data_IF_673764873325
#
_entry.id   IF_673764873325
#
_cell.length_a   1.000
_cell.length_b   1.000
_cell.length_c   1.000
_cell.angle_alpha   90.00
_cell.angle_beta   90.00
_cell.angle_gamma   90.00
#
_symmetry.space_group_name_H-M   'P 1'
#
loop_
_entity.id
_entity.type
_entity.pdbx_description
1 polymer ?
#
# COMPACT_ATOMS: atom_id res chain seq x y z
N UNK A 1 11.88 -30.65 -22.32
CA UNK A 1 10.10 -30.17 -22.02
C UNK A 1 9.53 -31.17 -23.41
N UNK A 2 8.16 -31.03 -22.96
CA UNK A 2 6.92 -31.82 -23.56
C UNK A 2 6.55 -30.05 -24.70
N UNK A 3 6.28 -30.48 -25.34
CA UNK A 3 5.70 -29.72 -26.57
C UNK A 3 4.73 -28.51 -25.91
N UNK A 4 3.80 -29.29 -25.02
CA UNK A 4 2.86 -28.48 -24.19
C UNK A 4 3.12 -27.28 -23.29
N UNK A 5 3.89 -28.16 -22.50
CA UNK A 5 4.49 -27.32 -21.70
C UNK A 5 5.77 -26.03 -21.55
N UNK A 6 6.17 -26.57 -23.21
CA UNK A 6 6.56 -25.06 -23.49
C UNK A 6 5.76 -24.13 -24.41
N UNK A 7 4.69 -24.57 -24.87
CA UNK A 7 3.61 -23.13 -25.53
C UNK A 7 3.01 -22.86 -23.63
N UNK A 8 2.89 -23.68 -22.38
CA UNK A 8 1.97 -22.99 -21.64
C UNK A 8 3.29 -21.92 -21.21
N UNK A 9 4.67 -22.23 -20.90
CA UNK A 9 5.49 -21.57 -20.40
C UNK A 9 5.90 -20.36 -21.47
N UNK A 10 5.77 -20.43 -22.89
CA UNK A 10 5.39 -19.07 -23.37
C UNK A 10 4.45 -18.32 -23.03
N UNK A 11 3.21 -18.78 -23.18
CA UNK A 11 1.83 -17.53 -23.11
C UNK A 11 2.33 -17.03 -21.58
N UNK A 12 2.37 -17.68 -20.64
CA UNK A 12 3.01 -16.85 -19.44
C UNK A 12 3.32 -16.49 -19.27
N UNK A 13 4.59 -16.05 -20.53
CA UNK A 13 5.95 -15.45 -20.17
C UNK A 13 5.43 -14.00 -21.61
N UNK A 14 4.42 -13.26 -21.61
CA UNK A 14 3.87 -12.53 -22.56
C UNK A 14 4.29 -11.42 -22.77
N UNK A 15 5.26 -11.17 -21.66
CA UNK A 15 6.54 -10.12 -21.70
C UNK A 15 7.76 -10.84 -22.59
N UNK A 16 7.97 -10.25 -23.70
CA UNK A 16 8.90 -10.92 -25.30
C UNK A 16 10.14 -10.24 -24.43
N UNK A 17 10.42 -9.64 -23.37
CA UNK A 17 12.08 -9.59 -22.98
C UNK A 17 12.84 -10.70 -22.66
N UNK A 18 12.66 -11.81 -21.92
CA UNK A 18 13.34 -12.34 -21.15
C UNK A 18 13.04 -14.13 -21.16
N UNK A 19 12.91 -14.71 -22.48
CA UNK A 19 12.87 -16.20 -22.64
C UNK A 19 13.71 -16.96 -21.67
N UNK A 20 13.28 -18.02 -20.96
CA UNK A 20 14.38 -18.92 -20.27
C UNK A 20 15.55 -19.74 -21.31
N UNK A 21 16.72 -20.23 -20.92
CA UNK A 21 17.29 -20.15 -21.70
C UNK A 21 17.29 -22.17 -22.28
N UNK A 22 16.50 -22.69 -21.11
CA UNK A 22 15.53 -24.27 -21.38
C UNK A 22 14.40 -24.23 -22.74
N UNK A 23 14.33 -22.91 -22.67
CA UNK A 23 12.74 -22.66 -24.16
C UNK A 23 13.48 -22.26 -25.14
N UNK A 24 14.21 -21.32 -25.16
CA UNK A 24 15.21 -21.22 -26.11
C UNK A 24 16.15 -22.05 -26.77
N UNK A 25 16.26 -23.02 -25.82
CA UNK A 25 17.18 -24.57 -26.53
C UNK A 25 16.15 -25.52 -27.38
N UNK A 26 14.89 -25.61 -26.48
CA UNK A 26 13.51 -26.30 -27.21
C UNK A 26 12.95 -25.52 -28.34
N UNK A 27 12.98 -24.38 -28.56
CA UNK A 27 12.67 -23.77 -29.90
C UNK A 27 14.07 -23.91 -31.18
N UNK A 28 15.17 -23.82 -30.43
CA UNK A 28 15.96 -24.32 -31.83
C UNK A 28 16.09 -26.05 -32.37
N UNK A 29 15.39 -27.14 -31.71
CA UNK A 29 15.99 -28.09 -31.64
C UNK A 29 14.03 -28.46 -32.36
N UNK A 30 13.20 -28.22 -31.95
CA UNK A 30 11.85 -28.58 -31.95
C UNK A 30 11.56 -27.42 -33.07
N UNK A 31 11.16 -28.25 -34.69
CA UNK A 31 10.37 -27.18 -35.17
C UNK A 31 8.56 -27.00 -35.17
N UNK A 32 8.51 -27.73 -34.75
CA UNK A 32 6.82 -28.00 -34.05
C UNK A 32 6.32 -26.33 -33.68
N UNK A 33 6.87 -26.12 -32.41
CA UNK A 33 7.22 -25.36 -31.74
C UNK A 33 7.49 -23.98 -32.07
N UNK A 34 8.87 -24.00 -33.11
CA UNK A 34 8.69 -23.15 -33.96
C UNK A 34 8.12 -22.30 -34.74
N UNK A 35 7.29 -23.17 -35.46
CA UNK A 35 6.21 -23.03 -36.57
C UNK A 35 5.13 -22.25 -35.81
N UNK A 36 4.58 -22.85 -34.48
CA UNK A 36 3.61 -22.37 -33.65
C UNK A 36 3.88 -21.09 -33.40
N UNK A 37 4.74 -20.55 -32.30
CA UNK A 37 5.27 -19.13 -32.09
C UNK A 37 5.39 -18.60 -33.28
N UNK A 38 5.68 -18.85 -34.58
CA UNK A 38 6.10 -17.75 -35.74
C UNK A 38 4.66 -17.38 -36.00
N UNK A 39 3.74 -18.64 -36.59
CA UNK A 39 2.07 -18.06 -36.76
C UNK A 39 1.50 -17.40 -35.83
N UNK A 40 1.83 -16.97 -34.14
CA UNK A 40 0.98 -16.41 -33.02
C UNK A 40 1.80 -15.22 -33.12
N UNK A 41 2.77 -14.62 -33.63
CA UNK A 41 4.01 -13.72 -33.77
C UNK A 41 3.57 -12.94 -35.12
N UNK A 42 3.62 -13.70 -35.85
CA UNK A 42 2.90 -13.13 -37.13
C UNK A 42 1.23 -12.32 -36.87
N UNK A 43 0.11 -13.54 -36.63
CA UNK A 43 -1.06 -12.72 -36.57
C UNK A 43 -1.43 -11.34 -35.49
N UNK A 44 -0.20 -11.75 -34.52
CA UNK A 44 -0.21 -10.18 -33.38
C UNK A 44 0.48 -9.20 -33.95
N UNK A 45 1.44 -9.25 -34.91
CA UNK A 45 1.90 -7.87 -35.60
C UNK A 45 0.70 -7.85 -36.55
N UNK A 46 0.08 -8.79 -37.62
CA UNK A 46 -1.04 -8.09 -38.26
C UNK A 46 -2.07 -7.37 -37.59
N UNK A 47 -2.32 -7.95 -36.01
CA UNK A 47 -3.27 -7.34 -35.27
C UNK A 47 -2.73 -5.85 -35.18
N UNK A 48 -1.90 -5.73 -34.66
CA UNK A 48 -1.15 -4.06 -34.38
C UNK A 48 -0.64 -2.89 -35.37
N UNK A 49 -0.32 -3.76 -36.78
CA UNK A 49 -0.60 -3.00 -38.11
C UNK A 49 -2.27 -2.33 -38.43
N UNK A 50 -2.85 -3.74 -38.04
CA UNK A 50 -4.56 -3.34 -38.81
C UNK A 50 -5.26 -1.94 -37.85
N UNK A 51 -4.25 -2.17 -36.32
CA UNK A 51 -4.83 -0.84 -35.00
C UNK A 51 -4.94 0.44 -35.51
N UNK A 52 -5.82 1.17 -35.66
CA UNK A 52 -5.74 2.78 -35.57
C UNK A 52 -4.52 3.25 -34.67
N UNK A 53 -4.18 2.50 -34.01
CA UNK A 53 -3.03 3.69 -33.15
C UNK A 53 -1.61 2.56 -32.66
N UNK A 54 -0.72 3.41 -33.63
CA UNK A 54 0.44 2.02 -33.11
C UNK A 54 1.12 2.41 -31.69
N UNK A 55 1.13 1.39 -30.78
CA UNK A 55 1.11 1.31 -29.27
C UNK A 55 2.76 0.28 -29.56
N UNK A 56 3.56 1.10 -28.69
CA UNK A 56 5.06 0.23 -28.86
C UNK A 56 4.60 -0.60 -27.46
N UNK A 57 5.41 -1.80 -27.78
CA UNK A 57 5.10 -2.92 -26.78
C UNK A 57 5.71 -2.44 -25.23
N UNK A 58 6.20 -1.70 -25.33
CA UNK A 58 6.93 -1.68 -23.91
C UNK A 58 6.82 -0.63 -23.13
N UNK A 59 5.89 0.29 -23.55
CA UNK A 59 5.48 2.03 -22.90
C UNK A 59 4.90 1.44 -21.79
N UNK A 60 3.98 0.06 -21.40
CA UNK A 60 3.26 0.00 -20.52
C UNK A 60 4.22 -0.17 -18.71
N UNK A 61 5.79 -0.40 -18.94
CA UNK A 61 6.63 -0.08 -17.90
C UNK A 61 6.96 1.63 -17.56
N UNK A 62 7.51 2.18 -18.52
CA UNK A 62 7.49 3.77 -18.83
C UNK A 62 6.36 4.39 -18.13
N UNK A 63 5.21 3.88 -18.65
CA UNK A 63 3.84 4.85 -18.71
C UNK A 63 3.47 4.25 -16.63
N UNK A 64 3.81 3.24 -16.09
CA UNK A 64 3.52 3.53 -14.92
C UNK A 64 4.68 3.33 -14.16
N UNK A 65 5.93 3.61 -14.25
CA UNK A 65 7.00 4.43 -13.40
C UNK A 65 6.73 6.31 -13.19
N UNK A 66 6.21 6.22 -14.98
CA UNK A 66 5.87 7.92 -14.64
C UNK A 66 4.44 8.12 -13.69
N UNK A 67 3.43 7.48 -13.71
CA UNK A 67 2.59 7.16 -12.78
C UNK A 67 2.88 7.28 -11.72
N UNK A 68 3.91 6.26 -11.00
CA UNK A 68 4.34 6.42 -9.30
C UNK A 68 5.06 7.05 -9.14
N UNK A 69 5.97 8.00 -10.00
CA UNK A 69 6.62 9.22 -9.99
C UNK A 69 5.67 10.52 -9.74
N UNK A 70 4.48 10.47 -10.54
CA UNK A 70 3.59 11.74 -10.39
C UNK A 70 2.64 11.39 -8.78
N UNK A 71 2.73 10.05 -8.80
CA UNK A 71 1.67 9.83 -7.08
C UNK A 71 2.71 10.50 -5.82
N UNK A 72 3.64 10.50 -6.42
CA UNK A 72 4.38 10.93 -5.29
C UNK A 72 4.40 12.48 -4.64
N UNK A 73 4.21 12.93 -5.74
CA UNK A 73 3.69 14.77 -5.69
C UNK A 73 2.34 15.29 -4.98
N UNK A 74 1.73 13.94 -4.20
CA UNK A 74 0.16 14.00 -3.86
C UNK A 74 0.73 14.33 -2.24
N UNK A 75 1.66 14.03 -1.86
CA UNK A 75 2.42 14.47 -0.75
C UNK A 75 2.05 15.62 -0.10
N UNK A 76 0.78 16.16 0.01
CA UNK A 76 0.64 17.39 1.03
C UNK A 76 1.21 16.19 2.92
N UNK A 77 1.78 16.20 3.09
CA UNK A 77 2.17 15.21 4.37
C UNK A 77 2.20 16.21 4.89
N UNK A 78 1.30 16.71 6.31
CA UNK A 78 1.45 17.60 7.02
C UNK A 78 2.53 16.88 8.10
N UNK A 79 3.63 18.02 7.91
CA UNK A 79 4.42 17.85 8.79
C UNK A 79 4.65 17.41 9.89
N UNK A 80 5.20 15.91 10.36
CA UNK A 80 5.25 15.56 11.42
C UNK A 80 5.07 16.56 12.72
N UNK A 81 5.81 17.11 12.64
CA UNK A 81 5.70 18.24 14.31
C UNK A 81 4.09 19.05 13.95
N UNK A 82 2.97 19.27 12.79
CA UNK A 82 2.14 19.88 13.01
C UNK A 82 1.21 18.78 13.67
N UNK A 83 1.49 17.84 13.98
CA UNK A 83 0.44 16.42 14.41
C UNK A 83 0.93 16.76 15.92
N UNK A 84 2.52 16.46 16.01
CA UNK A 84 2.89 16.55 17.44
C UNK A 84 2.53 17.71 18.25
N UNK A 85 2.56 18.53 17.80
CA UNK A 85 2.04 19.98 18.39
C UNK A 85 0.90 20.01 18.62
N UNK A 86 -0.10 19.22 17.97
CA UNK A 86 -1.84 19.41 18.12
C UNK A 86 -1.59 18.13 18.91
N UNK A 87 -1.12 17.14 19.02
CA UNK A 87 -0.76 16.23 20.32
C UNK A 87 -0.70 16.64 21.67
N UNK A 88 0.64 17.48 21.68
CA UNK A 88 1.01 17.92 22.68
C UNK A 88 -0.28 18.79 23.19
N UNK A 89 -1.15 19.14 22.42
CA UNK A 89 -1.96 20.48 22.79
C UNK A 89 -3.11 19.61 23.77
N UNK A 90 -3.96 18.60 23.03
CA UNK A 90 -4.65 17.87 23.50
C UNK A 90 -4.45 17.91 25.16
N UNK A 91 -3.15 17.15 24.94
CA UNK A 91 -2.68 16.16 26.55
C UNK A 91 -2.01 17.16 27.53
N UNK A 92 -1.83 18.74 27.03
CA UNK A 92 -1.96 19.96 27.91
C UNK A 92 -3.55 20.32 28.32
N UNK A 93 -4.27 20.44 27.33
CA UNK A 93 -5.64 20.87 27.69
C UNK A 93 -6.48 19.74 28.63
N UNK A 94 -6.24 18.80 28.40
CA UNK A 94 -6.79 17.59 29.64
C UNK A 94 -6.21 17.60 31.02
N UNK A 95 -4.50 17.92 30.67
CA UNK A 95 -3.87 18.10 32.02
C UNK A 95 -4.41 19.34 32.78
N UNK A 96 -4.77 20.79 32.03
CA UNK A 96 -5.26 21.53 32.84
C UNK A 96 -6.87 21.93 33.37
N UNK A 97 -7.43 20.67 32.56
CA UNK A 97 -9.08 20.30 33.47
C UNK A 97 -9.06 20.42 34.79
N UNK A 98 -8.26 20.09 35.62
CA UNK A 98 -8.22 19.85 36.83
C UNK A 98 -7.77 20.98 37.81
N UNK A 99 -7.57 22.24 36.86
CA UNK A 99 -6.97 23.44 37.81
C UNK A 99 -8.31 24.46 37.49
N UNK A 100 -9.14 23.84 36.69
CA UNK A 100 -10.39 24.83 36.08
C UNK A 100 -11.24 25.02 37.05
N UNK A 101 -11.55 26.14 37.76
CA UNK A 101 -12.70 26.33 39.06
C UNK A 101 -14.15 25.86 38.35
N UNK A 102 -14.19 25.99 37.15
CA UNK A 102 -15.48 25.35 36.76
C UNK A 102 -15.82 23.57 36.99
N UNK A 103 -14.22 22.85 36.93
CA UNK A 103 -14.46 21.28 37.08
C UNK A 103 -14.59 21.46 38.47
N UNK A 104 -13.90 22.07 39.16
CA UNK A 104 -14.19 21.89 40.92
C UNK A 104 -15.43 22.09 41.22
N UNK A 105 -16.37 23.41 41.36
CA UNK A 105 -17.37 23.43 40.97
C UNK A 105 -18.65 22.14 40.35
N UNK A 106 -18.48 21.70 39.64
CA UNK A 106 -18.74 20.67 38.74
C UNK A 106 -18.86 19.56 39.51
N UNK A 107 -17.57 18.98 39.70
CA UNK A 107 -17.20 18.32 40.93
C UNK A 107 -17.96 17.92 41.90
N UNK A 108 -18.10 19.66 42.77
CA UNK A 108 -19.25 19.91 43.98
C UNK A 108 -19.88 18.98 43.87
N UNK A 109 -20.66 19.95 43.00
CA UNK A 109 -22.28 19.51 42.32
C UNK A 109 -22.91 17.94 42.06
N UNK A 110 -22.07 17.47 41.13
CA UNK A 110 -22.41 16.25 40.60
C UNK A 110 -21.51 14.97 41.24
N UNK A 111 -20.66 15.29 42.52
CA UNK A 111 -19.53 14.21 42.41
C UNK A 111 -19.16 13.32 41.90
N UNK A 112 -18.44 12.34 42.44
CA UNK A 112 -17.42 11.54 41.53
C UNK A 112 -18.21 10.62 40.58
N UNK A 113 -19.95 10.33 39.94
CA UNK A 113 -20.41 9.91 39.31
C UNK A 113 -19.93 10.61 37.86
N UNK A 114 -20.00 12.09 37.75
CA UNK A 114 -19.51 12.56 36.51
C UNK A 114 -18.05 12.57 35.87
N UNK A 115 -17.18 12.54 37.41
CA UNK A 115 -15.99 12.62 37.16
C UNK A 115 -15.28 11.32 36.27
N UNK A 116 -16.16 10.02 36.62
CA UNK A 116 -15.70 8.94 36.01
C UNK A 116 -16.00 8.58 34.80
N UNK A 117 -16.88 8.89 34.19
CA UNK A 117 -17.73 8.95 33.06
C UNK A 117 -16.27 9.92 31.61
N UNK A 118 -16.30 10.97 32.29
CA UNK A 118 -15.58 12.08 31.47
C UNK A 118 -14.67 12.11 31.32
N UNK A 119 -13.63 11.11 32.60
CA UNK A 119 -12.22 10.44 31.76
C UNK A 119 -12.43 9.66 30.81
N UNK A 120 -13.15 8.94 31.26
CA UNK A 120 -13.30 7.64 30.10
C UNK A 120 -13.33 8.22 28.94
N UNK A 121 -14.31 9.02 28.51
CA UNK A 121 -14.50 9.62 27.35
C UNK A 121 -13.14 10.56 27.21
N UNK A 122 -12.74 11.11 27.72
CA UNK A 122 -11.47 11.87 27.44
C UNK A 122 -10.38 10.61 27.26
N UNK A 123 -10.10 9.70 27.61
CA UNK A 123 -8.97 8.72 27.31
C UNK A 123 -9.57 7.93 26.10
N UNK A 124 -10.77 7.61 25.57
CA UNK A 124 -11.08 7.31 24.12
C UNK A 124 -10.56 8.21 23.25
N UNK A 125 -10.67 9.53 23.58
CA UNK A 125 -10.20 10.34 22.53
C UNK A 125 -8.91 10.24 22.06
N UNK A 126 -8.05 10.32 22.81
CA UNK A 126 -6.51 10.51 22.87
C UNK A 126 -6.41 8.99 22.34
N UNK A 127 -7.23 7.70 22.79
CA UNK A 127 -6.57 6.39 21.84
C UNK A 127 -6.99 6.54 20.61
N UNK A 128 -8.19 7.07 19.98
CA UNK A 128 -8.36 7.61 18.77
C UNK A 128 -7.40 8.14 18.01
N UNK A 129 -7.05 9.08 18.87
CA UNK A 129 -6.31 10.35 18.09
C UNK A 129 -4.61 9.35 18.06
N UNK A 130 -3.98 8.69 19.07
CA UNK A 130 -2.77 8.06 19.00
C UNK A 130 -2.81 7.00 17.90
N UNK A 131 -4.37 6.60 17.23
CA UNK A 131 -4.15 5.56 16.43
C UNK A 131 -4.37 5.64 15.42
N UNK A 132 -4.70 7.02 14.93
CA UNK A 132 -4.66 8.07 13.66
C UNK A 132 -3.43 8.61 13.42
N UNK A 133 -2.77 9.28 14.36
CA UNK A 133 -1.13 8.87 14.36
C UNK A 133 -0.57 8.48 13.51
N UNK A 134 -0.70 6.62 14.32
CA UNK A 134 -0.02 5.62 14.14
C UNK A 134 -0.31 4.93 12.75
N UNK A 135 -1.57 5.27 12.46
CA UNK A 135 -1.74 5.13 10.82
C UNK A 135 -1.64 5.70 9.89
N UNK A 136 -1.49 7.31 10.26
CA UNK A 136 -1.04 8.41 9.16
C UNK A 136 0.52 8.42 9.32
N UNK A 137 1.25 7.81 9.67
CA UNK A 137 3.00 7.97 9.90
C UNK A 137 3.50 6.67 10.34
N UNK A 138 3.25 5.96 9.19
CA UNK A 138 3.74 4.04 8.96
C UNK A 138 5.47 4.56 8.78
N UNK A 139 6.18 5.32 8.73
CA UNK A 139 7.58 5.90 8.86
C UNK A 139 8.02 6.02 10.11
N UNK A 140 7.34 6.22 11.14
CA UNK A 140 7.70 6.90 12.23
C UNK A 140 8.13 5.25 13.05
N UNK A 141 7.49 4.26 12.94
CA UNK A 141 7.56 3.10 13.24
C UNK A 141 7.97 2.14 12.33
N UNK A 142 9.78 2.12 12.49
CA UNK A 142 10.17 1.02 11.68
C UNK A 142 10.28 -0.71 11.52
N UNK A 143 9.60 -0.71 12.65
CA UNK A 143 9.05 -2.11 13.36
C UNK A 143 7.87 -2.70 13.02
N UNK A 144 7.03 -1.77 12.29
CA UNK A 144 5.36 -2.00 12.53
C UNK A 144 4.87 -3.79 11.86
N UNK A 145 5.74 -4.29 10.76
CA UNK A 145 6.16 -5.40 10.30
C UNK A 145 5.82 -6.71 11.82
N UNK A 146 6.70 -6.50 12.59
CA UNK A 146 6.74 -7.17 14.08
C UNK A 146 5.63 -7.04 14.50
N UNK A 147 5.46 -6.06 14.59
CA UNK A 147 3.91 -6.29 15.53
C UNK A 147 2.65 -6.52 15.15
N UNK A 148 2.26 -6.31 13.82
CA UNK A 148 1.38 -7.05 13.05
C UNK A 148 1.45 -8.17 12.98
N UNK A 149 2.50 -8.98 12.86
CA UNK A 149 2.98 -10.43 13.16
C UNK A 149 2.68 -11.18 14.88
N UNK A 150 3.24 -9.77 15.79
CA UNK A 150 2.75 -10.24 17.07
C UNK A 150 1.80 -10.77 17.53
N UNK A 151 0.69 -9.39 16.68
CA UNK A 151 -0.76 -9.80 17.04
C UNK A 151 -1.76 -10.43 16.09
N UNK A 152 -1.17 -10.93 15.43
CA UNK A 152 -1.83 -12.12 14.46
C UNK A 152 -1.22 -13.27 15.30
N UNK A 153 -0.24 -12.88 16.34
CA UNK A 153 0.21 -14.37 16.88
C UNK A 153 -0.58 -14.69 18.30
N UNK A 154 -0.72 -13.63 19.08
CA UNK A 154 -1.90 -13.82 20.30
C UNK A 154 -3.41 -13.79 19.17
N UNK A 155 -3.92 -13.67 18.87
CA UNK A 155 -5.30 -13.73 18.00
C UNK A 155 -5.35 -15.09 17.14
N UNK A 156 -4.19 -16.37 17.12
CA UNK A 156 -4.31 -17.18 16.25
C UNK A 156 -3.97 -18.65 17.18
#
# INVERSE_FOLDING_TARGET
MKCEKTMEKYLEQDDYTHLPIMLRMHLIFCRRCRNDIRLLSDTMDYFQETSPFRMDRDISESVMNRIFKLEENYSHTMSNFKWLAVGSFIILSIMALPFNQSFAWMKGHFGGNLEIPLTIVMGVGITIYVSLFAGTHPEVFPHREKIERFIHWIFS
#
